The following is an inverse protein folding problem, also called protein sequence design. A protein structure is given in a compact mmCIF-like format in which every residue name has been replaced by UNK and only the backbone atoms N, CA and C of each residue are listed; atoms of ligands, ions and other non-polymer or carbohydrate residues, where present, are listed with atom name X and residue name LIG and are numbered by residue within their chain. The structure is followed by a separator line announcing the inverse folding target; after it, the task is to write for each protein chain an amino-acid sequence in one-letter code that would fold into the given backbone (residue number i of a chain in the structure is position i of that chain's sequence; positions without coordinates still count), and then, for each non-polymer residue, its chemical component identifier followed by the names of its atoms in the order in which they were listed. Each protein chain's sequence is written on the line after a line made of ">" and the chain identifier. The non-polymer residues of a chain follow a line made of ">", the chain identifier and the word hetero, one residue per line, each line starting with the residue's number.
data_IF_415051087608
#
_entry.id   IF_415051087608
#
_cell.length_a   1.000
_cell.length_b   1.000
_cell.length_c   1.000
_cell.angle_alpha   90.00
_cell.angle_beta   90.00
_cell.angle_gamma   90.00
#
_symmetry.space_group_name_H-M   'P 1'
#
loop_
_entity.id
_entity.type
_entity.pdbx_description
1 polymer ?
#
# COMPACT_ATOMS: atom_id res chain seq x y z
N UNK A 1 11.27 17.77 1.29
CA UNK A 1 12.00 16.78 1.66
C UNK A 1 10.81 15.60 2.73
N UNK A 2 11.55 14.75 2.91
CA UNK A 2 10.68 13.24 3.86
C UNK A 2 11.55 13.60 5.20
N UNK A 3 10.94 14.30 5.94
CA UNK A 3 11.23 14.13 7.48
C UNK A 3 12.11 12.46 8.21
N UNK A 4 12.50 12.29 8.86
CA UNK A 4 13.38 10.56 9.01
C UNK A 4 11.81 10.14 10.04
N UNK A 5 11.58 11.24 11.06
CA UNK A 5 10.79 10.80 12.18
C UNK A 5 9.49 11.97 12.33
N UNK A 6 8.30 11.43 12.64
CA UNK A 6 7.57 12.10 13.55
C UNK A 6 6.95 12.09 14.32
N UNK A 7 5.83 12.71 14.78
CA UNK A 7 5.15 12.56 16.40
C UNK A 7 3.98 11.01 16.29
N UNK A 8 3.99 10.35 15.57
CA UNK A 8 3.24 9.12 15.10
C UNK A 8 1.91 9.73 15.38
N UNK A 9 1.20 10.79 15.52
CA UNK A 9 -0.22 11.54 15.42
C UNK A 9 -0.77 11.16 14.14
N UNK A 10 -1.73 10.58 13.74
CA UNK A 10 -2.14 10.39 11.96
C UNK A 10 -3.28 11.46 11.79
N UNK A 11 -3.49 12.24 10.46
CA UNK A 11 -4.87 12.93 10.18
C UNK A 11 -5.81 11.81 9.62
N UNK A 12 -7.05 11.57 9.31
CA UNK A 12 -7.44 10.91 8.37
C UNK A 12 -8.26 11.68 7.22
N UNK A 13 -8.14 11.22 6.04
CA UNK A 13 -9.46 12.10 4.95
C UNK A 13 -10.38 11.50 5.35
N UNK A 14 -11.24 12.99 5.25
CA UNK A 14 -12.61 13.17 5.60
C UNK A 14 -13.33 12.73 4.31
N UNK A 15 -14.19 12.11 4.63
CA UNK A 15 -15.34 11.38 3.82
C UNK A 15 -15.56 9.69 3.46
N UNK A 16 -16.04 9.01 3.38
CA UNK A 16 -16.22 7.68 3.08
C UNK A 16 -16.15 7.86 1.13
N UNK A 17 -15.67 6.65 1.00
CA UNK A 17 -15.71 6.91 -0.97
C UNK A 17 -17.59 7.30 -1.56
N UNK A 18 -17.65 7.99 -2.56
CA UNK A 18 -18.59 8.89 -3.11
C UNK A 18 -19.11 7.87 -3.49
N UNK A 19 -19.31 6.57 -4.00
CA UNK A 19 -20.25 5.51 -4.58
C UNK A 19 -21.03 4.74 -3.40
N UNK A 20 -22.68 5.40 -3.63
CA UNK A 20 -23.32 4.33 -2.78
C UNK A 20 -23.00 2.65 -3.08
N UNK A 21 -22.48 2.14 -1.93
CA UNK A 21 -22.20 0.44 -2.40
C UNK A 21 -23.05 0.02 -1.04
N UNK A 22 -23.78 -1.48 -1.76
CA UNK A 22 -24.35 -2.20 -0.92
C UNK A 22 -23.18 -3.11 -0.43
N UNK A 23 -23.38 -3.17 0.71
CA UNK A 23 -21.97 -4.61 1.29
C UNK A 23 -22.06 -5.45 0.85
N UNK A 24 -20.99 -6.08 -0.21
CA UNK A 24 -21.32 -7.06 -0.32
C UNK A 24 -20.41 -8.07 0.71
N UNK A 25 -20.64 -10.12 1.03
CA UNK A 25 -19.81 -10.78 1.91
C UNK A 25 -18.14 -10.83 1.38
N UNK A 26 -17.80 -9.96 0.89
CA UNK A 26 -16.36 -10.11 0.39
C UNK A 26 -15.60 -8.60 0.64
N UNK A 27 -16.08 -8.06 0.66
CA UNK A 27 -16.02 -6.38 1.47
C UNK A 27 -14.72 -6.18 2.38
N UNK A 28 -14.47 -5.49 1.90
CA UNK A 28 -12.98 -5.07 3.42
C UNK A 28 -13.45 -3.50 3.50
N UNK A 29 -13.08 -3.10 4.29
CA UNK A 29 -13.37 -1.14 4.92
C UNK A 29 -11.98 -1.33 4.90
N UNK A 30 -11.68 0.16 4.49
CA UNK A 30 -10.14 0.58 5.10
C UNK A 30 -11.02 2.03 5.49
N UNK A 31 -9.55 2.66 5.95
CA UNK A 31 -8.87 4.01 6.13
C UNK A 31 -7.63 4.63 5.72
N UNK A 32 -7.78 5.99 4.97
CA UNK A 32 -6.59 6.35 4.68
C UNK A 32 -5.93 7.65 5.40
N UNK A 33 -4.97 7.77 6.51
CA UNK A 33 -4.28 8.11 7.35
C UNK A 33 -2.92 8.94 7.18
N UNK A 34 -2.93 10.08 7.18
CA UNK A 34 -1.08 10.48 7.06
C UNK A 34 -0.47 11.18 8.62
N UNK A 35 0.62 10.32 8.93
CA UNK A 35 1.03 10.88 9.78
C UNK A 35 1.17 12.37 9.92
N UNK A 36 1.02 13.22 10.65
CA UNK A 36 1.50 14.74 10.57
C UNK A 36 2.86 15.03 11.08
N UNK A 37 3.37 16.62 9.57
CA UNK A 37 4.05 16.27 9.51
C UNK A 37 5.06 16.04 7.87
N UNK A 38 3.95 15.25 7.58
CA UNK A 38 4.10 14.83 6.32
C UNK A 38 4.12 15.71 5.09
N UNK A 39 4.32 15.81 4.16
CA UNK A 39 4.16 17.13 3.20
C UNK A 39 2.95 16.21 2.25
N UNK A 40 2.04 15.68 2.89
CA UNK A 40 1.28 14.92 2.11
C UNK A 40 -0.41 15.23 2.63
N UNK A 41 -1.39 15.56 1.83
CA UNK A 41 -2.89 16.01 2.62
C UNK A 41 -3.70 14.72 2.24
N UNK A 42 -4.12 14.15 3.29
CA UNK A 42 -4.85 13.09 3.42
C UNK A 42 -5.63 12.58 2.34
N UNK A 43 -6.44 14.06 1.89
CA UNK A 43 -7.46 13.80 1.00
C UNK A 43 -6.87 13.14 -0.44
N UNK A 44 -5.85 14.05 -0.61
CA UNK A 44 -5.40 13.73 -2.20
C UNK A 44 -4.37 12.28 -2.10
N UNK A 45 -3.76 11.74 -0.95
CA UNK A 45 -3.39 10.53 -0.37
C UNK A 45 -4.72 9.35 -1.00
N UNK A 46 -5.87 9.41 -0.24
CA UNK A 46 -7.15 8.72 -0.46
C UNK A 46 -7.07 8.41 -1.93
N UNK A 47 -7.70 9.17 -2.32
CA UNK A 47 -7.93 9.91 -3.66
C UNK A 47 -6.71 8.65 -4.35
N UNK A 48 -5.64 8.84 -4.04
CA UNK A 48 -4.70 7.92 -5.11
C UNK A 48 -4.68 7.09 -4.81
N UNK A 49 -4.73 6.02 -3.68
CA UNK A 49 -5.09 4.96 -3.06
C UNK A 49 -6.43 4.09 -3.06
N UNK A 50 -7.52 5.09 -3.34
CA UNK A 50 -8.94 4.58 -3.73
C UNK A 50 -9.28 3.81 -5.03
N UNK A 51 -8.15 5.42 -5.91
CA UNK A 51 -7.75 4.74 -7.61
C UNK A 51 -7.17 3.64 -7.77
N UNK A 52 -6.49 3.31 -6.97
CA UNK A 52 -5.51 1.82 -6.92
C UNK A 52 -6.08 0.93 -6.62
N UNK A 53 -6.97 0.95 -5.17
CA UNK A 53 -7.79 -0.28 -4.64
C UNK A 53 -9.11 -0.64 -5.51
N UNK A 54 -9.42 0.23 -6.40
CA UNK A 54 -10.38 0.30 -7.46
C UNK A 54 -10.58 0.11 -8.50
N UNK A 55 -9.26 0.12 -8.72
CA UNK A 55 -9.04 -0.45 -10.06
C UNK A 55 -8.90 -1.60 -10.75
N UNK A 56 -9.37 -2.01 -11.95
CA UNK A 56 -9.92 -2.99 -12.26
C UNK A 56 -8.80 -4.40 -12.33
N UNK A 57 -7.84 -3.86 -12.11
CA UNK A 57 -6.68 -5.14 -12.63
C UNK A 57 -5.98 -5.49 -10.89
N UNK A 58 -7.01 -4.60 -9.58
CA UNK A 58 -6.99 -4.67 -8.54
C UNK A 58 -7.21 -6.12 -7.93
N UNK A 59 -7.18 -6.28 -6.64
CA UNK A 59 -8.09 -7.22 -5.69
C UNK A 59 -9.20 -7.95 -6.20
N UNK A 60 -10.11 -7.10 -6.78
CA UNK A 60 -11.60 -7.41 -7.61
C UNK A 60 -11.89 -8.55 -7.96
N UNK A 61 -10.41 -7.77 -9.27
CA UNK A 61 -10.39 -8.84 -10.19
C UNK A 61 -9.79 -10.32 -9.93
N UNK A 62 -8.52 -10.32 -9.45
CA UNK A 62 -7.52 -10.80 -9.45
C UNK A 62 -7.94 -11.70 -8.15
N UNK A 63 -8.91 -11.42 -6.86
CA UNK A 63 -9.20 -12.70 -5.95
C UNK A 63 -10.70 -11.95 -5.67
N UNK A 64 -11.30 -11.53 -5.87
CA UNK A 64 -12.94 -11.34 -5.53
C UNK A 64 -13.23 -10.64 -4.67
N UNK A 65 -11.94 -9.58 -4.08
CA UNK A 65 -11.96 -9.11 -2.74
C UNK A 65 -12.01 -7.36 -3.00
N UNK A 66 -13.27 -6.98 -2.53
CA UNK A 66 -13.53 -5.52 -2.73
C UNK A 66 -12.82 -4.48 -1.84
N UNK A 67 -12.72 -3.49 -2.04
CA UNK A 67 -12.18 -2.83 -0.53
C UNK A 67 -12.92 -1.55 -1.07
N UNK A 68 -13.62 -1.02 0.21
CA UNK A 68 -13.87 0.19 0.76
C UNK A 68 -13.67 1.63 1.37
N UNK A 69 -13.63 3.04 1.05
CA UNK A 69 -13.03 3.15 1.83
C UNK A 69 -14.16 3.84 2.60
N UNK A 70 -13.64 4.17 3.98
CA UNK A 70 -14.89 4.75 5.08
C UNK A 70 -13.66 5.61 5.61
N UNK A 71 -14.90 6.58 6.33
CA UNK A 71 -14.08 7.98 7.07
C UNK A 71 -13.34 7.33 8.49
N UNK A 72 -13.98 6.35 9.11
CA UNK A 72 -13.95 5.61 10.96
C UNK A 72 -14.27 4.51 10.93
N UNK A 73 -13.40 3.60 11.70
CA UNK A 73 -14.08 2.18 12.07
C UNK A 73 -14.26 1.16 11.27
N UNK A 74 -12.76 1.01 10.11
CA UNK A 74 -12.46 0.04 9.09
C UNK A 74 -12.12 -0.90 9.95
N UNK A 75 -12.19 -1.34 8.83
CA UNK A 75 -11.40 -2.92 9.15
C UNK A 75 -9.79 -3.33 8.74
N UNK A 76 -9.03 -2.52 8.41
CA UNK A 76 -7.76 -1.93 7.37
C UNK A 76 -7.87 -0.60 7.96
N UNK A 77 -6.67 -0.13 8.12
CA UNK A 77 -5.81 1.29 8.47
C UNK A 77 -4.84 1.49 7.78
N UNK A 78 -4.94 2.36 6.08
CA UNK A 78 -3.79 2.04 5.42
C UNK A 78 -3.01 3.44 5.81
N UNK A 79 -1.88 3.46 6.49
CA UNK A 79 -0.62 4.37 7.38
C UNK A 79 0.14 5.06 5.87
N UNK A 80 0.24 6.57 5.97
CA UNK A 80 1.62 6.87 5.29
C UNK A 80 2.12 7.33 6.66
N UNK A 81 3.41 6.80 6.79
CA UNK A 81 4.11 6.85 7.97
C UNK A 81 5.81 7.44 8.04
N UNK A 82 6.48 8.26 8.92
CA UNK A 82 7.57 8.49 8.70
C UNK A 82 9.04 7.63 8.79
N UNK A 83 9.83 7.40 8.24
CA UNK A 83 10.57 5.89 8.39
C UNK A 83 10.89 5.23 9.60
N UNK A 84 11.07 6.29 10.95
CA UNK A 84 11.17 5.98 12.04
C UNK A 84 9.52 5.32 12.94
N UNK A 85 8.58 6.10 12.57
CA UNK A 85 7.15 5.70 12.79
C UNK A 85 6.68 3.91 12.07
N UNK A 86 7.19 4.52 10.79
CA UNK A 86 6.78 2.89 10.10
C UNK A 86 7.96 1.86 11.16
N UNK A 87 8.94 1.77 11.43
CA UNK A 87 9.88 0.35 12.07
C UNK A 87 8.74 0.42 13.68
N UNK A 88 8.54 1.32 14.39
CA UNK A 88 7.91 1.62 15.56
C UNK A 88 6.37 0.53 15.15
N UNK A 89 5.44 1.17 14.34
CA UNK A 89 4.00 0.48 13.99
C UNK A 89 4.22 -1.18 13.69
N UNK A 90 5.53 -1.14 12.91
CA UNK A 90 5.50 -2.92 12.26
C UNK A 90 6.22 -3.81 13.06
N UNK A 91 7.02 -3.49 14.01
CA UNK A 91 7.06 -4.00 15.46
C UNK A 91 6.61 -5.09 15.35
N UNK A 92 7.27 -6.66 15.42
CA UNK A 92 8.83 -6.81 15.84
C UNK A 92 9.37 -7.13 13.95
N UNK A 93 8.78 -6.79 13.05
CA UNK A 93 9.11 -6.93 12.00
C UNK A 93 10.35 -5.52 11.42
N UNK A 94 11.65 -5.87 10.85
CA UNK A 94 12.64 -5.18 11.26
C UNK A 94 12.69 -4.51 10.22
N UNK A 95 11.69 -3.23 9.82
CA UNK A 95 11.68 -2.37 8.37
C UNK A 95 13.17 -1.36 8.11
N UNK A 96 13.88 -1.29 9.01
CA UNK A 96 14.82 -0.13 9.47
C UNK A 96 15.17 0.73 8.65
N UNK A 97 13.21 1.47 8.26
CA UNK A 97 13.25 2.97 7.72
C UNK A 97 13.29 3.07 6.29
N UNK A 98 13.50 1.57 5.98
CA UNK A 98 13.11 1.18 4.33
C UNK A 98 12.41 0.75 3.57
N UNK A 99 10.88 -0.12 3.96
CA UNK A 99 10.14 -0.78 3.83
C UNK A 99 8.89 -0.73 4.12
N UNK A 100 7.86 -1.21 3.85
CA UNK A 100 6.70 -0.87 4.00
C UNK A 100 6.34 -1.94 4.93
N UNK A 101 4.96 -2.30 5.58
CA UNK A 101 4.33 -3.60 6.09
C UNK A 101 3.09 -3.54 6.29
N UNK A 102 2.72 -5.06 6.61
CA UNK A 102 1.55 -5.03 7.15
C UNK A 102 1.78 -5.57 8.86
N UNK A 103 1.34 -4.97 9.73
CA UNK A 103 0.67 -5.75 11.13
C UNK A 103 -0.07 -5.55 11.66
N UNK A 104 -0.96 -6.82 12.20
CA UNK A 104 -2.35 -6.61 12.51
C UNK A 104 -3.15 -6.01 11.39
N UNK A 105 -4.13 -4.96 11.50
CA UNK A 105 -4.91 -4.16 10.76
C UNK A 105 -4.50 -3.14 9.99
N UNK A 106 -3.16 -2.84 10.65
CA UNK A 106 -2.19 -1.38 9.77
C UNK A 106 -1.59 -2.02 8.54
N UNK A 107 -2.02 -1.33 7.36
CA UNK A 107 -1.21 -1.33 6.01
C UNK A 107 -0.15 0.26 6.43
N UNK A 108 0.77 -0.15 6.53
CA UNK A 108 1.92 1.18 7.24
C UNK A 108 2.68 1.38 6.16
N UNK A 109 2.59 1.83 5.13
CA UNK A 109 3.35 2.51 4.29
C UNK A 109 4.44 4.12 4.64
N UNK A 110 5.91 3.43 4.13
CA UNK A 110 7.04 4.41 4.50
C UNK A 110 7.20 5.38 3.49
N UNK A 111 6.78 6.56 4.42
CA UNK A 111 6.83 7.82 3.48
C UNK A 111 8.42 8.22 2.59
N UNK A 112 9.11 7.78 2.69
CA UNK A 112 10.32 7.59 1.85
C UNK A 112 10.23 6.98 0.67
N UNK A 113 9.95 5.92 1.07
CA UNK A 113 9.38 4.64 0.04
C UNK A 113 8.11 5.18 -1.27
N UNK A 114 7.37 6.13 -0.43
CA UNK A 114 5.64 6.94 -1.43
C UNK A 114 6.68 7.79 -1.76
N UNK A 115 7.55 8.42 -1.21
CA UNK A 115 8.07 9.80 -2.41
C UNK A 115 8.79 10.13 -3.56
N UNK A 116 9.91 8.34 -3.33
CA UNK A 116 11.25 8.26 -4.04
C UNK A 116 10.99 6.94 -4.74
N UNK A 117 10.24 5.76 -4.22
CA UNK A 117 10.27 4.96 -4.82
C UNK A 117 11.69 3.93 -4.57
N UNK A 118 11.63 3.46 -5.19
CA UNK A 118 13.25 2.34 -5.67
C UNK A 118 13.83 2.90 -7.36
N UNK A 119 15.18 2.82 -7.09
CA UNK A 119 16.32 2.47 -7.98
C UNK A 119 14.77 1.78 -9.25
N UNK A 120 14.77 -0.06 -9.28
CA UNK A 120 14.36 -0.44 -10.19
C UNK A 120 12.99 0.26 -10.47
N UNK A 121 12.26 0.93 -10.11
CA UNK A 121 11.22 1.75 -10.30
C UNK A 121 11.25 3.80 -10.98
N UNK A 122 12.72 3.54 -10.84
CA UNK A 122 13.57 5.27 -11.42
C UNK A 122 12.52 5.80 -12.83
N UNK A 123 11.85 6.97 -12.61
CA UNK A 123 11.01 7.72 -13.74
C UNK A 123 9.52 6.78 -13.68
N UNK A 124 9.38 6.12 -12.75
CA UNK A 124 8.29 5.41 -12.74
C UNK A 124 7.26 5.29 -11.61
N UNK A 125 7.52 6.42 -10.18
CA UNK A 125 7.01 6.56 -9.40
C UNK A 125 5.64 6.29 -9.16
N UNK A 126 4.58 6.63 -10.12
CA UNK A 126 3.40 6.04 -9.45
C UNK A 126 3.14 4.85 -9.46
N UNK A 127 3.60 4.20 -10.46
CA UNK A 127 3.62 2.60 -11.10
C UNK A 127 4.20 1.91 -9.65
N UNK A 128 4.78 2.29 -8.73
CA UNK A 128 5.74 2.01 -7.45
C UNK A 128 4.60 2.39 -6.96
N UNK A 129 3.69 3.46 -6.64
CA UNK A 129 2.74 3.66 -5.33
C UNK A 129 1.59 2.57 -5.66
N UNK A 130 1.47 2.28 -6.70
CA UNK A 130 0.73 1.25 -7.03
C UNK A 130 1.02 -0.19 -6.57
N UNK A 131 1.96 -0.67 -6.72
CA UNK A 131 2.80 -1.75 -6.19
C UNK A 131 3.02 -1.48 -4.91
N UNK A 132 3.21 -0.70 -4.25
CA UNK A 132 3.43 -0.62 -2.87
C UNK A 132 2.28 -0.74 -1.91
N UNK A 133 1.23 -0.03 -2.59
CA UNK A 133 -0.31 -0.22 -2.09
C UNK A 133 -0.72 -1.26 -2.02
N UNK A 134 -0.67 -2.03 -3.42
CA UNK A 134 -1.06 -3.63 -3.83
C UNK A 134 -0.38 -4.76 -3.08
N UNK A 135 0.99 -4.66 -2.85
CA UNK A 135 1.55 -5.70 -2.04
C UNK A 135 1.04 -5.39 -0.29
N UNK A 136 1.02 -4.58 -0.18
CA UNK A 136 0.55 -4.48 2.03
C UNK A 136 -0.39 -5.10 1.75
N UNK A 137 -1.89 -4.39 1.36
CA UNK A 137 -2.82 -4.93 0.85
C UNK A 137 -3.07 -6.10 0.73
N UNK A 138 -2.55 -6.69 -0.36
CA UNK A 138 -2.27 -8.41 -0.50
C UNK A 138 -1.48 -8.98 1.03
N UNK A 139 -1.06 -7.70 1.96
CA UNK A 139 -1.02 -8.88 3.24
C UNK A 139 -1.71 -8.71 4.06
N UNK A 140 -3.01 -7.75 4.08
CA UNK A 140 -3.80 -7.22 4.76
C UNK A 140 -5.04 -8.71 4.38
N UNK A 141 -4.77 -9.30 2.90
CA UNK A 141 -5.98 -10.14 2.49
C UNK A 141 -5.45 -11.20 2.64
N UNK A 142 -4.46 -11.67 2.93
CA UNK A 142 -3.59 -13.19 3.68
C UNK A 142 -2.47 -13.24 2.73
N UNK A 143 -2.35 -12.77 1.66
CA UNK A 143 -1.30 -13.16 1.08
C UNK A 143 0.43 -13.12 1.27
N UNK A 144 0.60 -14.36 1.04
CA UNK A 144 2.45 -14.30 1.63
C UNK A 144 3.11 -13.80 0.58
N UNK A 145 4.87 -13.50 0.53
CA UNK A 145 5.44 -13.38 -0.63
C UNK A 145 5.65 -14.39 -1.29
N UNK A 146 6.12 -14.05 -2.92
CA UNK A 146 5.88 -14.96 -3.85
C UNK A 146 7.41 -14.18 -4.70
N UNK A 147 8.25 -15.51 -5.05
CA UNK A 147 9.43 -15.25 -5.72
C UNK A 147 9.23 -15.23 -6.96
N UNK A 148 9.89 -14.53 -7.58
CA UNK A 148 10.33 -14.13 -9.08
C UNK A 148 10.23 -15.22 -9.76
N UNK A 149 9.00 -15.92 -11.09
CA UNK A 149 9.10 -16.95 -11.37
C UNK A 149 10.05 -17.03 -12.61
N UNK A 150 10.79 -16.10 -12.90
CA UNK A 150 11.79 -15.99 -14.10
C UNK A 150 12.60 -14.51 -14.66
N UNK A 151 13.50 -14.78 -15.11
CA UNK A 151 14.32 -13.85 -16.31
C UNK A 151 12.75 -13.29 -17.23
N UNK A 152 12.61 -11.97 -16.82
CA UNK A 152 12.00 -10.91 -18.10
C UNK A 152 10.32 -11.20 -17.67
N UNK A 153 10.25 -12.52 -16.92
CA UNK A 153 8.53 -12.41 -16.24
C UNK A 153 8.05 -11.59 -15.75
N UNK A 154 6.95 -10.96 -15.64
CA UNK A 154 5.85 -10.11 -14.92
C UNK A 154 6.42 -10.60 -13.52
N UNK A 155 6.78 -9.54 -12.40
CA UNK A 155 6.96 -9.84 -11.09
C UNK A 155 5.43 -10.40 -10.44
N UNK A 156 5.45 -11.44 -9.45
CA UNK A 156 4.48 -11.19 -9.09
C UNK A 156 4.10 -9.95 -7.81
N UNK A 157 2.97 -9.16 -7.78
CA UNK A 157 2.97 -7.99 -6.72
C UNK A 157 2.87 -8.37 -5.50
N UNK A 158 3.04 -9.89 -5.30
CA UNK A 158 3.46 -10.64 -3.91
C UNK A 158 5.26 -10.84 -3.65
N UNK A 159 5.75 -10.23 -5.08
CA UNK A 159 6.98 -10.49 -4.95
C UNK A 159 7.14 -9.27 -4.20
N UNK A 160 8.65 -9.14 -3.23
CA UNK A 160 9.33 -7.86 -2.71
C UNK A 160 10.00 -7.09 -3.80
N UNK A 161 9.38 -6.60 -4.18
CA UNK A 161 10.14 -5.50 -5.42
C UNK A 161 10.76 -4.43 -5.05
N UNK A 162 10.85 -4.09 -3.72
CA UNK A 162 11.21 -3.08 -3.19
C UNK A 162 12.62 -3.46 -2.48
N UNK A 163 12.82 -4.77 -2.29
CA UNK A 163 14.01 -5.12 -2.65
C UNK A 163 14.98 -5.15 -3.75
N UNK A 164 14.32 -5.80 -4.90
CA UNK A 164 14.57 -5.97 -6.00
C UNK A 164 13.78 -6.98 -6.94
N UNK A 165 13.96 -7.11 -8.42
CA UNK A 165 12.99 -8.02 -9.25
C UNK A 165 13.80 -9.25 -9.22
N UNK A 166 15.37 -9.58 -9.11
CA UNK A 166 15.68 -10.80 -9.54
C UNK A 166 15.39 -10.95 -10.69
N UNK A 167 15.73 -9.93 -11.72
CA UNK A 167 15.52 -10.35 -13.28
C UNK A 167 13.95 -10.46 -13.61
N UNK A 168 13.26 -10.30 -12.89
CA UNK A 168 11.49 -9.72 -12.99
C UNK A 168 11.33 -8.17 -13.98
N UNK A 169 10.49 -8.05 -14.53
CA UNK A 169 9.74 -7.15 -14.88
C UNK A 169 9.29 -6.64 -13.97
N UNK A 170 9.13 -5.26 -13.59
CA UNK A 170 8.35 -4.37 -12.78
C UNK A 170 6.72 -4.92 -13.33
N UNK A 171 6.11 -4.91 -12.03
CA UNK A 171 4.60 -5.13 -11.89
C UNK A 171 3.57 -4.86 -10.59
N UNK A 172 2.87 -4.28 -11.00
CA UNK A 172 1.92 -3.49 -9.69
C UNK A 172 0.85 -4.02 -9.83
N UNK A 173 0.66 -4.89 -9.85
CA UNK A 173 -1.11 -5.24 -10.08
C UNK A 173 -1.24 -7.06 -9.75
N UNK A 174 -2.10 -7.32 -9.23
CA UNK A 174 -2.37 -8.65 -8.57
C UNK A 174 -2.77 -9.19 -9.87
N UNK A 175 -3.69 -9.06 -10.91
CA UNK A 175 -4.12 -9.49 -12.06
C UNK A 175 -2.98 -10.06 -13.36
N UNK A 176 -1.98 -9.74 -12.97
CA UNK A 176 -0.95 -9.89 -14.06
C UNK A 176 -0.07 -11.05 -14.19
N UNK A 177 0.10 -11.38 -12.69
CA UNK A 177 0.46 -12.90 -12.54
C UNK A 177 -0.10 -13.88 -11.44
N UNK A 178 -0.23 -14.83 -12.39
CA UNK A 178 -1.14 -16.07 -12.17
C UNK A 178 -0.73 -17.32 -12.52
#
# INVERSE_FOLDING_TARGET
>A
MIPESGPGTFRSADGGSSHSHSPRASELTYTVEVEAGLPYAPAETAVTIEAILDDERGWSSAAGRSLHRVATGSDIRVLLATPSTTDELCAPLQTRGRVSCRNGDLVVLNARRWAFGTDDYRGRLPQYRTYLVNHEVGHALGYGHVRCPGDGEPAPVMQQQTYGLDGCRRNAWPSVSR
#
